data_IF_623160870309
#
_entry.id   IF_623160870309
#
_cell.length_a   1.000
_cell.length_b   1.000
_cell.length_c   1.000
_cell.angle_alpha   90.00
_cell.angle_beta   90.00
_cell.angle_gamma   90.00
#
_symmetry.space_group_name_H-M   'P 1'
#
loop_
_entity.id
_entity.type
_entity.pdbx_description
1 polymer ?
#
# COMPACT_ATOMS: atom_id res chain seq x y z
N UNK A 1 -7.10 -5.66 5.58
CA UNK A 1 -7.17 -6.17 4.89
C UNK A 1 -7.54 -7.16 5.15
N UNK A 2 -6.96 -8.26 6.16
CA UNK A 2 -7.36 -10.09 6.00
C UNK A 2 -8.64 -10.18 6.72
N UNK A 3 -9.05 -9.40 7.75
CA UNK A 3 -10.39 -9.69 8.57
C UNK A 3 -11.34 -9.32 7.66
N UNK A 4 -11.47 -8.52 6.29
CA UNK A 4 -12.44 -8.44 5.48
C UNK A 4 -12.47 -8.95 4.10
N UNK A 5 -11.16 -9.08 3.84
CA UNK A 5 -10.65 -9.34 2.75
C UNK A 5 -11.17 -10.60 1.92
N UNK A 6 -11.52 -11.66 3.07
CA UNK A 6 -12.38 -12.89 2.22
C UNK A 6 -13.88 -12.57 2.14
N UNK A 7 -14.42 -11.72 2.62
CA UNK A 7 -15.67 -11.71 2.70
C UNK A 7 -16.05 -10.97 1.30
N UNK A 8 -15.18 -9.73 0.85
CA UNK A 8 -15.14 -9.27 -0.26
C UNK A 8 -14.85 -10.18 -1.31
N UNK A 9 -13.87 -10.99 -1.46
CA UNK A 9 -13.66 -11.66 -2.20
C UNK A 9 -14.25 -13.09 -2.61
N UNK A 10 -15.12 -13.56 -2.03
CA UNK A 10 -16.18 -14.43 -1.46
C UNK A 10 -17.45 -14.17 -2.38
N UNK A 11 -17.87 -12.55 -2.17
CA UNK A 11 -18.77 -12.02 -2.95
C UNK A 11 -18.27 -11.59 -4.41
N UNK A 12 -17.06 -11.43 -5.05
CA UNK A 12 -16.57 -11.34 -6.08
C UNK A 12 -16.77 -12.48 -7.12
N UNK A 13 -16.29 -13.41 -6.77
CA UNK A 13 -16.24 -14.90 -6.52
C UNK A 13 -17.78 -15.08 -6.81
N UNK A 14 -18.47 -15.04 -6.03
CA UNK A 14 -20.11 -15.59 -5.94
C UNK A 14 -20.47 -15.14 -7.28
N UNK A 15 -20.16 -13.72 -7.46
CA UNK A 15 -20.79 -12.77 -8.68
C UNK A 15 -20.43 -13.41 -10.00
N UNK A 16 -18.93 -14.07 -9.75
CA UNK A 16 -18.42 -14.35 -11.20
C UNK A 16 -18.84 -16.21 -11.31
N UNK A 17 -19.63 -17.09 -10.49
CA UNK A 17 -20.11 -18.13 -10.23
C UNK A 17 -21.68 -17.88 -10.89
N UNK A 18 -22.27 -16.60 -11.01
CA UNK A 18 -23.59 -16.92 -10.58
C UNK A 18 -24.40 -17.62 -9.76
N UNK A 19 -23.54 -17.34 -7.94
CA UNK A 19 -24.67 -17.24 -7.30
C UNK A 19 -25.79 -17.19 -6.50
N UNK A 20 -26.66 -17.51 -6.63
CA UNK A 20 -28.64 -17.66 -6.11
C UNK A 20 -28.15 -16.50 -4.35
N UNK A 21 -29.12 -15.88 -4.26
CA UNK A 21 -29.07 -15.17 -2.80
C UNK A 21 -28.84 -15.77 -2.12
N UNK A 22 -29.32 -16.78 -1.53
CA UNK A 22 -28.79 -17.55 -0.33
C UNK A 22 -27.62 -18.08 -0.28
N UNK A 23 -27.07 -18.63 -1.67
CA UNK A 23 -25.51 -19.43 -1.75
C UNK A 23 -24.73 -18.30 -1.77
N UNK A 24 -24.85 -16.83 -1.96
CA UNK A 24 -24.00 -15.75 -1.45
C UNK A 24 -24.02 -15.41 0.22
N UNK A 25 -25.49 -15.55 0.71
CA UNK A 25 -25.34 -15.18 1.79
C UNK A 25 -24.30 -16.13 2.98
N UNK A 26 -24.54 -17.61 2.36
CA UNK A 26 -23.65 -18.27 3.11
C UNK A 26 -22.35 -18.36 2.79
N UNK A 27 -22.18 -18.24 1.71
CA UNK A 27 -20.49 -17.62 0.66
C UNK A 27 -19.77 -17.03 2.01
N UNK A 28 -20.87 -15.46 1.73
CA UNK A 28 -20.42 -14.15 3.04
C UNK A 28 -19.94 -14.86 4.70
N UNK A 29 -21.21 -15.64 5.24
CA UNK A 29 -20.73 -16.47 6.51
C UNK A 29 -19.87 -17.43 6.69
N UNK A 30 -19.29 -18.33 5.33
CA UNK A 30 -18.74 -19.07 5.60
C UNK A 30 -17.08 -18.10 5.45
N UNK A 31 -16.68 -17.00 5.01
CA UNK A 31 -15.90 -16.41 4.47
C UNK A 31 -15.35 -15.38 5.89
N UNK A 32 -16.90 -14.96 6.40
CA UNK A 32 -16.45 -14.39 7.46
C UNK A 32 -15.85 -15.29 9.10
N UNK A 33 -16.22 -16.43 8.92
CA UNK A 33 -15.44 -17.19 10.12
C UNK A 33 -13.74 -17.52 9.90
N UNK A 34 -13.54 -16.96 9.22
CA UNK A 34 -12.14 -17.59 8.47
C UNK A 34 -11.10 -15.79 8.47
N UNK A 35 -11.20 -15.83 9.61
CA UNK A 35 -10.56 -14.09 9.87
C UNK A 35 -8.93 -14.62 9.79
N UNK A 36 -8.13 -14.09 9.32
CA UNK A 36 -6.52 -14.25 9.32
C UNK A 36 -6.40 -12.63 9.15
N UNK A 37 -4.91 -12.29 9.71
CA UNK A 37 -3.95 -11.25 9.85
C UNK A 37 -3.94 -10.58 11.29
N UNK A 38 -2.44 -10.50 11.83
CA UNK A 38 -2.07 -9.93 12.93
C UNK A 38 -1.23 -8.73 12.45
N UNK A 39 -1.50 -7.50 13.39
CA UNK A 39 -0.04 -6.75 12.75
C UNK A 39 1.12 -6.87 13.21
N UNK A 40 1.49 -7.40 14.66
CA UNK A 40 2.52 -8.34 14.92
C UNK A 40 3.33 -8.67 13.54
N UNK A 41 2.88 -9.25 12.24
CA UNK A 41 3.20 -9.56 11.26
C UNK A 41 3.70 -8.55 9.87
N UNK A 42 3.78 -7.07 10.26
CA UNK A 42 4.08 -6.51 9.71
C UNK A 42 5.81 -6.63 9.29
N UNK A 43 6.04 -5.84 8.22
CA UNK A 43 8.01 -5.86 7.94
C UNK A 43 8.33 -6.87 7.68
N UNK A 44 7.52 -8.37 7.86
CA UNK A 44 7.91 -9.37 7.13
C UNK A 44 7.42 -10.58 6.22
N UNK A 45 7.79 -11.75 5.70
CA UNK A 45 6.89 -12.36 5.04
C UNK A 45 5.53 -12.84 5.04
N UNK A 46 5.11 -12.91 6.12
CA UNK A 46 4.30 -13.15 6.90
C UNK A 46 2.80 -12.15 6.41
N UNK A 47 3.22 -10.97 6.00
CA UNK A 47 1.98 -9.68 5.95
C UNK A 47 1.94 -10.25 4.90
N UNK A 48 2.05 -10.39 3.49
CA UNK A 48 1.44 -10.20 2.32
C UNK A 48 1.18 -11.98 2.38
N UNK A 49 1.48 -12.90 2.86
CA UNK A 49 0.40 -13.86 2.95
C UNK A 49 -1.12 -14.06 3.58
N UNK A 50 -0.95 -13.22 4.25
CA UNK A 50 -2.26 -12.45 5.03
C UNK A 50 -3.38 -12.29 3.92
N UNK A 51 -2.76 -11.43 3.26
CA UNK A 51 -3.87 -11.07 1.72
C UNK A 51 -4.19 -12.22 0.67
N UNK A 52 -3.31 -12.98 0.68
CA UNK A 52 -3.22 -14.44 -0.46
C UNK A 52 -4.03 -15.26 0.53
N UNK A 53 -4.02 -15.36 1.58
CA UNK A 53 -4.57 -16.22 2.66
C UNK A 53 -6.47 -15.51 2.03
N UNK A 54 -6.53 -14.41 2.77
CA UNK A 54 -7.85 -14.13 2.51
C UNK A 54 -8.50 -14.18 1.41
N UNK A 55 -7.80 -13.95 0.10
CA UNK A 55 -8.29 -14.53 -1.41
C UNK A 55 -8.72 -15.80 -1.20
N UNK A 56 -7.78 -16.43 -1.09
CA UNK A 56 -7.84 -18.45 -1.45
C UNK A 56 -9.06 -18.38 -0.04
N UNK A 57 -9.80 -18.13 1.08
CA UNK A 57 -10.68 -17.97 2.18
C UNK A 57 -12.01 -17.93 1.46
N UNK A 58 -11.86 -16.60 0.50
CA UNK A 58 -13.29 -15.98 -0.25
C UNK A 58 -13.40 -17.33 -1.34
N UNK A 59 -12.29 -17.52 -2.19
CA UNK A 59 -12.78 -18.69 -3.15
C UNK A 59 -13.10 -19.57 -2.42
N UNK A 60 -12.84 -20.46 -1.49
CA UNK A 60 -13.22 -21.51 -1.30
C UNK A 60 -14.56 -21.42 -0.12
N UNK A 61 -14.26 -20.21 0.06
CA UNK A 61 -15.78 -20.12 1.14
C UNK A 61 -17.35 -20.00 -0.45
N UNK A 62 -17.25 -19.31 -1.39
CA UNK A 62 -17.67 -19.33 -2.35
C UNK A 62 -18.41 -20.62 -3.02
N UNK A 63 -17.36 -21.59 -3.39
CA UNK A 63 -17.22 -22.73 -3.76
C UNK A 63 -17.89 -23.97 -2.84
N UNK A 64 -17.80 -23.90 -1.73
CA UNK A 64 -18.18 -24.26 -0.65
C UNK A 64 -19.88 -23.80 -0.55
N UNK A 65 -20.24 -22.92 -0.36
CA UNK A 65 -21.50 -22.71 -0.63
C UNK A 65 -22.54 -22.56 -1.97
N UNK A 66 -22.06 -22.87 -3.16
CA UNK A 66 -22.47 -23.40 -4.47
C UNK A 66 -22.93 -24.94 -4.08
N UNK A 67 -21.89 -25.62 -3.73
CA UNK A 67 -21.78 -27.11 -3.64
C UNK A 67 -22.75 -27.56 -2.55
N UNK A 68 -23.47 -26.34 -1.81
CA UNK A 68 -24.95 -26.76 -0.74
C UNK A 68 -23.79 -27.18 0.89
N UNK A 69 -22.83 -26.35 1.16
CA UNK A 69 -22.35 -26.24 2.76
C UNK A 69 -23.48 -25.75 3.29
N UNK A 70 -23.72 -26.14 4.44
CA UNK A 70 -24.60 -25.21 5.64
C UNK A 70 -24.18 -24.09 5.99
N UNK A 71 -24.51 -22.69 6.31
CA UNK A 71 -23.60 -21.97 6.65
C UNK A 71 -24.95 -20.86 7.68
N UNK A 72 -24.44 -20.01 8.21
CA UNK A 72 -25.86 -18.58 8.70
C UNK A 72 -26.12 -18.04 6.94
N UNK A 73 -27.48 -17.32 7.21
CA UNK A 73 -28.10 -16.68 5.90
C UNK A 73 -27.24 -15.17 6.62
N UNK A 74 -27.39 -14.77 7.97
CA UNK A 74 -27.24 -13.55 8.77
C UNK A 74 -25.75 -13.33 9.00
N UNK A 75 -24.98 -14.34 8.54
CA UNK A 75 -23.49 -14.23 8.97
C UNK A 75 -22.98 -13.71 10.14
N UNK A 76 -22.83 -11.92 9.28
CA UNK A 76 -22.68 -10.73 9.97
C UNK A 76 -22.77 -10.11 11.11
N UNK A 77 -24.63 -10.26 10.64
CA UNK A 77 -25.24 -9.52 11.60
C UNK A 77 -26.03 -9.67 12.64
N UNK A 78 -26.20 -11.30 12.61
CA UNK A 78 -27.01 -12.15 13.86
C UNK A 78 -26.41 -11.72 14.97
N UNK A 79 -27.41 -12.28 16.04
CA UNK A 79 -26.68 -11.63 17.72
C UNK A 79 -25.39 -11.76 17.92
N UNK A 80 -24.48 -12.95 17.37
CA UNK A 80 -23.40 -13.66 17.70
C UNK A 80 -22.49 -13.77 16.48
N UNK A 81 -22.86 -12.83 15.29
CA UNK A 81 -22.31 -12.47 14.11
C UNK A 81 -20.72 -11.77 14.14
N UNK A 82 -20.06 -12.06 12.80
CA UNK A 82 -19.12 -11.48 12.37
C UNK A 82 -19.19 -9.77 12.90
N UNK A 83 -19.60 -8.93 12.76
CA UNK A 83 -19.86 -7.60 13.60
C UNK A 83 -19.32 -7.83 15.18
N UNK A 84 -20.36 -8.09 15.77
CA UNK A 84 -20.27 -8.48 17.22
C UNK A 84 -18.91 -9.32 17.59
N UNK A 85 -18.20 -9.82 17.05
CA UNK A 85 -17.63 -11.11 17.55
C UNK A 85 -15.69 -9.81 17.26
N UNK A 86 -15.63 -9.04 16.39
CA UNK A 86 -14.68 -8.72 15.60
C UNK A 86 -14.19 -7.11 15.93
N UNK A 87 -15.45 -6.65 16.14
CA UNK A 87 -15.64 -5.29 16.85
C UNK A 87 -16.27 -5.10 18.12
N UNK A 88 -16.27 -3.96 19.00
CA UNK A 88 -16.69 -3.04 19.87
C UNK A 88 -17.97 -1.73 19.35
N UNK A 89 -18.05 -1.73 17.89
CA UNK A 89 -18.58 -1.33 17.38
C UNK A 89 -19.81 -1.99 17.08
N UNK A 90 -21.21 -1.27 17.64
CA UNK A 90 -22.52 -2.09 18.09
C UNK A 90 -23.44 -1.57 16.88
N UNK A 91 -23.78 -0.58 15.70
CA UNK A 91 -24.21 0.01 15.25
C UNK A 91 -23.45 0.44 13.57
N UNK A 92 -23.62 -0.19 13.00
CA UNK A 92 -23.56 -0.45 11.81
C UNK A 92 -24.99 -0.40 10.26
N UNK A 93 -26.10 0.59 10.71
CA UNK A 93 -27.05 0.27 10.25
C UNK A 93 -26.99 1.47 8.97
N UNK A 94 -26.17 2.65 9.40
CA UNK A 94 -25.76 3.87 8.33
C UNK A 94 -25.15 3.18 7.07
N UNK A 95 -24.33 2.10 7.41
CA UNK A 95 -23.71 1.68 6.44
C UNK A 95 -24.22 0.79 5.25
N UNK A 96 -25.20 0.08 6.14
CA UNK A 96 -25.90 -0.62 5.04
C UNK A 96 -27.02 -0.25 4.45
N UNK A 97 -27.69 1.30 4.73
CA UNK A 97 -28.48 2.36 4.41
C UNK A 97 -27.69 2.52 2.80
N UNK A 98 -26.72 3.14 2.98
CA UNK A 98 -25.87 3.17 2.00
C UNK A 98 -25.48 2.47 0.76
N UNK A 99 -25.53 1.15 0.96
CA UNK A 99 -25.57 0.88 -0.36
C UNK A 99 -26.32 0.68 -1.37
N UNK A 100 -25.38 0.79 -2.74
CA UNK A 100 -25.85 0.83 -4.16
C UNK A 100 -25.78 2.30 -3.98
N UNK A 101 -25.57 3.03 -3.08
CA UNK A 101 -25.75 4.85 -3.44
C UNK A 101 -24.32 5.26 -3.24
N UNK A 102 -23.52 4.59 -2.17
CA UNK A 102 -22.20 4.82 -1.85
C UNK A 102 -21.20 4.22 -2.40
N UNK A 103 -20.27 4.43 -2.77
CA UNK A 103 -19.62 3.27 -3.73
C UNK A 103 -17.81 3.70 -2.66
N UNK A 104 -17.41 3.14 -1.26
CA UNK A 104 -16.51 3.26 -0.93
C UNK A 104 -15.05 3.08 -2.18
N UNK A 105 -15.11 2.19 -2.76
CA UNK A 105 -13.92 1.83 -4.03
C UNK A 105 -13.46 3.25 -3.88
N UNK A 106 -14.54 3.71 -4.65
CA UNK A 106 -14.05 5.33 -5.12
C UNK A 106 -13.05 6.44 -4.12
N UNK A 107 -12.99 6.22 -2.78
CA UNK A 107 -12.53 6.82 -2.19
C UNK A 107 -10.66 6.26 -1.60
N UNK A 108 -10.60 5.10 -2.13
CA UNK A 108 -9.26 4.25 -2.25
C UNK A 108 -8.02 5.26 -3.02
N UNK A 109 -6.97 5.56 -2.65
CA UNK A 109 -5.83 5.99 -2.73
C UNK A 109 -4.86 5.37 -3.69
N UNK A 110 -4.45 5.59 -4.20
CA UNK A 110 -2.70 5.02 -4.69
C UNK A 110 -1.27 5.33 -3.85
N UNK A 111 -0.77 4.48 -3.32
CA UNK A 111 0.82 4.44 -2.85
C UNK A 111 1.53 5.46 -3.74
N UNK A 112 2.51 6.24 -3.26
CA UNK A 112 3.28 6.67 -4.48
C UNK A 112 4.22 5.41 -4.05
N UNK A 113 4.93 5.95 -3.23
CA UNK A 113 6.12 4.69 -2.60
C UNK A 113 6.03 3.22 -2.05
N UNK A 114 6.37 2.05 -1.87
CA UNK A 114 5.98 0.90 -1.48
C UNK A 114 6.93 0.91 -0.04
N UNK A 115 6.30 1.54 0.45
CA UNK A 115 6.44 1.20 2.17
C UNK A 115 5.23 1.58 3.44
N UNK A 116 5.53 1.64 4.38
CA UNK A 116 4.12 2.04 5.37
C UNK A 116 3.68 3.57 5.04
N UNK A 117 2.60 3.34 5.05
CA UNK A 117 2.00 4.79 4.75
C UNK A 117 2.33 6.31 5.56
N UNK A 118 2.51 5.67 7.04
CA UNK A 118 2.89 6.53 7.97
C UNK A 118 3.86 7.45 7.57
N UNK A 119 4.64 7.12 6.91
CA UNK A 119 6.15 7.81 6.81
C UNK A 119 6.11 8.11 4.91
N UNK A 120 4.85 8.94 4.47
CA UNK A 120 4.68 9.14 3.09
C UNK A 120 5.16 10.52 2.51
N UNK A 121 4.30 11.36 3.76
CA UNK A 121 4.94 12.92 4.31
C UNK A 121 6.25 13.17 4.11
N UNK A 122 6.60 12.28 4.67
CA UNK A 122 7.95 12.43 4.87
C UNK A 122 9.19 12.40 3.96
N UNK A 123 8.82 11.50 2.84
CA UNK A 123 9.31 11.30 1.67
C UNK A 123 8.65 12.34 0.77
N UNK A 124 7.65 12.43 0.56
CA UNK A 124 7.30 13.44 -0.46
C UNK A 124 8.27 14.62 -0.09
N UNK A 125 8.33 15.44 1.06
CA UNK A 125 8.70 16.47 1.92
C UNK A 125 10.19 16.51 1.62
N UNK A 126 11.15 15.54 1.72
CA UNK A 126 12.37 15.40 1.32
C UNK A 126 13.00 15.03 -0.07
N UNK A 127 11.56 14.59 -1.09
CA UNK A 127 11.78 14.59 -2.42
C UNK A 127 11.90 16.69 -2.99
N UNK A 128 10.43 16.69 -2.30
CA UNK A 128 10.83 18.36 -2.57
C UNK A 128 11.89 19.09 -2.08
N UNK A 129 12.22 18.82 -0.95
CA UNK A 129 13.23 20.02 -0.71
C UNK A 129 14.57 19.18 -1.74
N UNK A 130 15.09 18.42 -2.28
CA UNK A 130 16.01 18.02 -2.89
C UNK A 130 15.77 18.52 -4.54
N UNK A 131 14.72 18.84 -4.71
CA UNK A 131 13.98 19.61 -5.60
C UNK A 131 14.46 20.95 -5.34
N UNK A 132 14.30 21.87 -4.50
CA UNK A 132 14.58 23.45 -4.00
C UNK A 132 16.02 23.04 -3.85
N UNK A 133 16.73 21.98 -3.57
CA UNK A 133 18.20 22.29 -3.12
C UNK A 133 18.62 21.73 -4.68
N UNK A 134 18.49 20.97 -5.80
CA UNK A 134 18.97 21.34 -7.00
C UNK A 134 18.54 22.60 -7.68
N UNK A 135 17.53 23.34 -7.65
CA UNK A 135 17.15 24.46 -8.37
C UNK A 135 18.05 25.55 -8.04
N UNK A 136 18.27 25.48 -6.16
CA UNK A 136 19.02 26.45 -5.77
C UNK A 136 20.95 26.18 -5.79
N UNK A 137 21.05 24.92 -6.51
CA UNK A 137 22.68 24.39 -6.91
C UNK A 137 23.14 23.73 -5.17
N UNK A 138 22.40 23.34 -4.59
CA UNK A 138 23.02 22.83 -3.51
C UNK A 138 23.46 21.25 -3.41
N UNK A 139 24.43 21.16 -2.87
CA UNK A 139 24.91 19.73 -2.96
C UNK A 139 24.62 18.68 -2.12
N UNK A 140 23.80 17.65 -2.40
CA UNK A 140 23.21 16.74 -1.52
C UNK A 140 23.71 16.08 -0.35
N UNK A 141 25.18 16.13 -1.14
CA UNK A 141 26.56 15.95 -0.57
C UNK A 141 26.87 16.49 0.79
N UNK A 142 26.53 17.84 0.97
CA UNK A 142 26.62 18.69 1.85
C UNK A 142 25.86 18.88 2.68
N UNK A 143 24.64 17.90 2.67
CA UNK A 143 23.65 17.73 3.69
C UNK A 143 24.45 17.60 5.15
N UNK A 144 24.23 18.55 6.23
CA UNK A 144 24.88 17.65 7.83
C UNK A 144 23.68 16.96 8.60
N UNK A 145 22.92 17.30 8.33
CA UNK A 145 21.37 17.30 9.34
C UNK A 145 20.27 17.53 8.60
N UNK A 146 19.09 16.02 8.87
CA UNK A 146 17.96 16.08 8.02
C UNK A 146 16.86 15.77 9.16
N UNK A 147 15.74 16.66 9.45
CA UNK A 147 14.78 16.41 10.50
C UNK A 147 13.27 15.79 9.92
N UNK A 148 12.79 15.60 10.87
CA UNK A 148 11.54 15.35 10.72
C UNK A 148 10.41 15.46 12.10
N UNK A 149 9.15 16.20 12.04
CA UNK A 149 8.91 16.40 13.29
C UNK A 149 7.08 16.05 12.34
N UNK A 150 6.71 14.98 13.32
CA UNK A 150 5.68 13.90 12.73
C UNK A 150 4.83 13.56 13.79
N UNK A 151 3.93 13.15 13.48
CA UNK A 151 2.93 12.96 14.39
C UNK A 151 3.30 11.01 14.85
N UNK A 152 3.58 10.99 16.61
CA UNK A 152 3.99 9.98 16.96
C UNK A 152 3.51 8.61 16.46
N UNK A 153 2.54 8.30 15.69
CA UNK A 153 2.75 6.99 15.10
C UNK A 153 3.91 6.62 13.89
N UNK A 154 4.69 7.49 13.88
CA UNK A 154 5.80 7.75 12.74
C UNK A 154 6.79 6.42 13.31
N UNK A 155 6.94 7.23 14.51
CA UNK A 155 8.08 6.50 15.40
C UNK A 155 7.33 5.45 15.94
N UNK A 156 6.42 5.16 16.41
CA UNK A 156 5.82 3.59 16.56
C UNK A 156 5.85 2.65 16.13
N UNK A 157 5.69 3.06 15.03
CA UNK A 157 5.87 1.72 13.36
C UNK A 157 6.84 1.78 12.82
N UNK A 158 7.94 2.76 12.68
CA UNK A 158 9.04 2.83 11.58
C UNK A 158 10.16 3.15 12.41
N UNK A 159 10.44 3.23 13.65
CA UNK A 159 11.47 3.67 14.74
C UNK A 159 12.65 2.30 14.74
N UNK A 160 13.05 2.04 13.35
CA UNK A 160 14.36 0.94 12.99
C UNK A 160 15.53 1.88 12.76
N UNK A 161 16.52 2.90 13.25
CA UNK A 161 17.11 3.54 12.77
C UNK A 161 18.54 2.62 11.95
N UNK A 162 18.37 1.30 11.77
CA UNK A 162 19.46 0.25 11.11
C UNK A 162 19.10 -0.73 10.64
N UNK A 163 18.11 -0.46 9.78
CA UNK A 163 17.25 -1.52 8.79
C UNK A 163 18.46 -2.21 8.03
N UNK A 164 18.70 -3.57 8.06
CA UNK A 164 19.49 -4.02 6.81
C UNK A 164 18.82 -4.98 6.33
N UNK A 165 18.31 -4.95 5.63
CA UNK A 165 17.05 -5.71 4.07
C UNK A 165 16.43 -4.11 4.20
N UNK A 166 16.17 -4.63 2.84
CA UNK A 166 15.14 -3.74 1.89
C UNK A 166 13.67 -3.60 2.46
N UNK A 167 13.42 -4.96 3.02
CA UNK A 167 11.95 -5.08 3.46
C UNK A 167 11.93 -4.42 4.81
N UNK A 168 12.93 -4.88 5.80
CA UNK A 168 12.93 -3.89 6.76
C UNK A 168 12.94 -1.92 6.69
N UNK A 169 13.37 -1.71 5.38
CA UNK A 169 13.87 -0.16 5.09
C UNK A 169 12.53 0.14 4.48
N UNK A 170 11.64 -0.70 3.84
CA UNK A 170 10.16 0.07 3.83
C UNK A 170 9.52 0.40 4.91
N UNK A 171 9.66 -0.12 6.23
CA UNK A 171 9.46 0.49 7.78
C UNK A 171 10.17 0.79 8.42
N UNK A 172 11.08 2.30 7.73
CA UNK A 172 11.79 3.00 8.56
C UNK A 172 12.07 4.17 8.18
N UNK A 173 11.55 5.28 8.71
CA UNK A 173 11.63 6.99 8.12
C UNK A 173 13.12 7.49 8.22
N UNK A 174 14.00 6.75 8.38
CA UNK A 174 15.58 6.70 8.56
C UNK A 174 16.21 6.75 7.10
N UNK A 175 16.19 5.37 6.45
CA UNK A 175 16.73 5.45 5.05
C UNK A 175 15.90 5.72 4.18
N UNK A 176 14.51 6.19 4.20
CA UNK A 176 13.87 6.71 3.40
C UNK A 176 14.00 7.73 3.32
N UNK A 177 14.22 9.08 4.12
CA UNK A 177 15.33 10.20 4.32
C UNK A 177 15.98 10.21 3.29
N UNK A 178 17.02 9.83 3.67
CA UNK A 178 18.45 9.16 2.59
C UNK A 178 17.85 8.99 1.28
N UNK A 179 16.75 8.08 1.24
CA UNK A 179 16.88 7.53 -0.49
C UNK A 179 15.90 9.23 -1.00
N UNK A 180 15.21 9.71 -0.21
CA UNK A 180 14.43 10.43 -0.94
C UNK A 180 15.46 11.67 -1.11
N UNK A 181 16.40 12.12 -0.17
CA UNK A 181 17.22 13.03 -0.53
C UNK A 181 18.39 12.82 -1.63
N UNK A 182 18.79 11.57 -1.65
CA UNK A 182 19.38 11.17 -3.16
C UNK A 182 19.05 10.80 -4.16
N UNK A 183 18.13 10.29 -4.09
CA UNK A 183 17.47 9.59 -5.59
C UNK A 183 16.21 10.94 -5.77
N UNK A 184 15.63 11.21 -5.45
CA UNK A 184 14.71 12.10 -5.26
C UNK A 184 13.23 11.18 -5.70
N UNK A 185 13.50 9.98 -5.61
CA UNK A 185 12.33 8.97 -5.71
C UNK A 185 12.23 7.69 -4.68
N UNK A 186 11.28 7.38 -4.18
CA UNK A 186 11.54 5.94 -3.56
C UNK A 186 10.32 4.77 -3.95
N UNK A 187 10.89 4.06 -5.34
CA UNK A 187 10.60 3.12 -5.78
C UNK A 187 10.79 1.79 -5.47
N UNK A 188 10.51 0.67 -5.85
CA UNK A 188 10.79 -0.44 -5.64
C UNK A 188 12.32 -0.81 -5.23
N UNK A 189 13.07 -0.76 -6.66
CA UNK A 189 14.58 -0.01 -6.87
C UNK A 189 15.21 0.64 -5.83
N UNK A 190 14.49 1.38 -5.21
CA UNK A 190 15.52 2.19 -4.06
C UNK A 190 15.40 1.73 -2.66
N UNK A 191 14.43 0.50 -2.37
CA UNK A 191 14.44 -0.16 -1.42
C UNK A 191 14.75 -1.60 -1.54
N UNK A 192 15.72 -1.96 -1.85
CA UNK A 192 16.83 -3.23 -2.24
C UNK A 192 18.06 -3.26 -1.06
N UNK A 193 18.16 -4.13 -0.76
CA UNK A 193 18.98 -4.80 0.44
C UNK A 193 20.24 -4.03 -0.05
N UNK A 194 20.88 -3.99 -1.48
CA UNK A 194 21.83 -3.32 -1.54
C UNK A 194 21.64 -1.87 -1.67
N UNK A 195 20.81 -0.95 -1.61
CA UNK A 195 20.32 0.18 -1.31
C UNK A 195 20.20 0.38 0.17
N UNK A 196 19.75 0.00 0.65
CA UNK A 196 19.81 0.03 2.07
C UNK A 196 21.30 0.09 2.58
N UNK A 197 21.98 -0.89 2.27
CA UNK A 197 23.59 -0.88 2.56
C UNK A 197 24.44 -0.27 1.65
N UNK A 198 23.98 0.71 1.18
CA UNK A 198 24.67 0.96 0.64
C UNK A 198 25.56 2.44 1.23
N UNK A 199 26.99 2.31 1.37
CA UNK A 199 27.35 3.55 2.49
C UNK A 199 27.39 5.07 2.33
N UNK A 200 26.74 5.51 1.05
CA UNK A 200 26.08 6.44 1.17
C UNK A 200 25.12 6.81 1.79
N UNK A 201 24.47 5.64 1.32
CA UNK A 201 22.99 5.50 2.17
C UNK A 201 22.78 5.54 3.54
N UNK A 202 23.88 4.78 3.78
CA UNK A 202 24.24 5.01 5.45
C UNK A 202 24.30 6.20 6.08
N UNK A 203 25.50 6.83 4.71
CA UNK A 203 25.93 7.78 5.97
C UNK A 203 25.18 9.13 6.37
N UNK A 204 24.31 9.22 4.77
CA UNK A 204 23.20 10.11 5.23
C UNK A 204 22.12 10.17 6.04
N UNK A 205 21.39 9.11 6.30
CA UNK A 205 21.07 8.24 7.41
C UNK A 205 20.93 8.17 8.78
N UNK A 206 22.40 8.21 9.14
CA UNK A 206 23.10 8.57 10.44
C UNK A 206 23.43 9.97 10.58
N UNK A 207 22.26 11.05 9.50
CA UNK A 207 22.11 12.29 9.92
C UNK A 207 20.44 12.73 10.13
N UNK A 208 20.15 11.75 10.03
CA UNK A 208 18.66 12.04 10.32
C UNK A 208 17.81 12.11 11.66
N UNK A 209 17.15 13.05 12.02
CA UNK A 209 16.25 12.76 13.37
C UNK A 209 15.04 13.21 13.51
N UNK A 210 14.67 12.20 14.20
CA UNK A 210 12.76 12.36 14.42
C UNK A 210 12.13 12.55 15.29
N UNK A 211 11.37 13.49 15.48
CA UNK A 211 10.43 13.97 16.68
C UNK A 211 9.10 13.66 16.19
N UNK A 212 8.18 13.50 17.31
CA UNK A 212 6.77 13.29 17.51
C UNK A 212 6.33 14.56 17.94
N UNK A 213 5.04 14.77 17.64
CA UNK A 213 4.38 16.06 17.97
C UNK A 213 2.97 15.65 17.28
N UNK A 214 2.35 15.21 18.82
CA UNK A 214 0.83 14.92 18.57
C UNK A 214 -0.12 15.70 18.64
N UNK A 215 0.22 17.18 17.52
CA UNK A 215 -1.22 18.14 17.26
C UNK A 215 -0.35 17.98 15.70
N UNK A 216 -0.05 17.41 14.91
CA UNK A 216 0.44 17.01 13.85
C UNK A 216 -1.04 15.24 13.55
N UNK A 217 -1.47 15.96 12.60
CA UNK A 217 -2.24 15.01 11.76
C UNK A 217 -1.55 13.54 11.39
N UNK A 218 -2.17 12.28 10.81
CA UNK A 218 -1.43 11.28 10.89
C UNK A 218 -0.14 10.96 9.44
N UNK A 219 -0.44 11.56 8.56
CA UNK A 219 0.03 12.04 7.33
C UNK A 219 0.41 13.22 6.81
N UNK A 220 0.62 14.02 8.02
CA UNK A 220 0.95 15.58 7.82
C UNK A 220 2.67 15.56 8.89
N UNK A 221 3.53 15.79 7.95
CA UNK A 221 4.86 15.96 8.27
C UNK A 221 5.64 17.85 8.33
N UNK A 222 6.63 18.13 9.29
CA UNK A 222 7.35 18.96 8.67
C UNK A 222 8.85 18.08 8.62
N UNK A 223 9.75 18.36 7.55
CA UNK A 223 10.85 17.94 7.27
C UNK A 223 11.53 19.42 6.79
N UNK A 224 13.11 19.09 7.22
CA UNK A 224 14.53 19.38 6.98
C UNK A 224 15.35 19.14 6.77
N UNK A 225 16.35 19.78 5.62
CA UNK A 225 17.75 19.31 5.18
C UNK A 225 18.77 20.90 5.63
N UNK A 226 19.87 20.21 6.74
CA UNK A 226 21.02 21.68 6.84
C UNK A 226 21.79 21.42 5.65
N UNK A 227 23.02 22.22 5.32
CA UNK A 227 23.60 22.50 4.85
C UNK A 227 25.16 22.66 5.26
N UNK A 228 25.96 22.06 4.78
CA UNK A 228 27.30 22.90 5.49
C UNK A 228 27.52 24.22 5.61
N UNK A 229 27.18 24.91 4.92
CA UNK A 229 27.38 26.64 4.66
C UNK A 229 26.17 26.73 5.65
N UNK A 230 25.10 26.05 6.56
CA UNK A 230 24.64 26.44 7.60
C UNK A 230 22.91 27.01 6.48
N UNK A 231 22.94 26.63 5.85
CA UNK A 231 21.66 27.03 4.68
C UNK A 231 20.68 25.92 5.42
N UNK A 232 19.78 26.06 5.64
CA UNK A 232 18.23 25.16 5.68
C UNK A 232 17.43 25.26 4.87
N UNK A 233 17.23 23.91 4.17
CA UNK A 233 15.82 23.94 3.45
C UNK A 233 14.73 23.50 4.00
N UNK A 234 13.33 23.77 4.31
CA UNK A 234 11.85 23.25 4.86
C UNK A 234 11.17 23.15 4.01
N UNK A 235 10.28 21.98 4.68
CA UNK A 235 9.16 21.73 3.75
C UNK A 235 8.12 21.10 4.94
N UNK A 236 6.81 21.90 4.94
CA UNK A 236 5.39 21.01 5.50
C UNK A 236 4.79 20.73 4.47
N UNK A 237 4.51 19.17 4.16
CA UNK A 237 3.57 18.71 3.72
C UNK A 237 2.33 18.60 4.66
N UNK A 238 1.30 19.32 4.17
CA UNK A 238 -0.24 18.71 4.86
C UNK A 238 -1.10 17.66 4.27
N UNK A 239 -0.53 17.36 2.61
CA UNK A 239 -1.39 16.75 2.08
C UNK A 239 -0.55 15.93 1.42
N UNK A 240 0.35 14.60 1.41
CA UNK A 240 0.86 13.63 1.15
C UNK A 240 0.77 13.07 -0.86
N UNK A 241 1.04 13.67 -1.22
CA UNK A 241 1.43 12.69 -2.88
C UNK A 241 0.77 11.64 -3.00
N UNK A 242 -0.36 10.92 -3.49
CA UNK A 242 -1.52 10.15 -3.12
C UNK A 242 -2.40 9.59 -2.09
N UNK A 243 -2.10 10.74 -1.62
CA UNK A 243 -3.72 11.48 -0.53
C UNK A 243 -4.87 11.36 -1.33
N UNK A 244 -6.26 11.35 -0.82
CA UNK A 244 -7.20 11.61 -1.22
C UNK A 244 -7.68 13.10 -1.87
N UNK A 245 -6.48 13.88 -0.81
CA UNK A 245 -6.75 15.73 -1.14
C UNK A 245 -5.46 16.12 -2.42
N UNK A 246 -4.59 14.94 -2.35
CA UNK A 246 -3.36 15.20 -3.24
C UNK A 246 -3.03 13.89 -4.26
N UNK A 247 -4.08 13.22 -4.85
CA UNK A 247 -4.16 12.12 -5.41
C UNK A 247 -2.85 11.80 -6.61
N UNK A 248 -2.33 11.15 -6.93
CA UNK A 248 -1.79 10.56 -8.46
C UNK A 248 -1.93 10.82 -9.62
N UNK A 249 -1.60 11.76 -10.17
CA UNK A 249 -2.11 11.52 -11.61
C UNK A 249 -1.98 11.01 -12.42
N UNK A 250 -2.62 11.00 -13.83
CA UNK A 250 -2.70 9.31 -14.63
C UNK A 250 -1.17 9.02 -15.11
N UNK A 251 -0.19 9.87 -15.55
CA UNK A 251 0.47 10.14 -16.32
C UNK A 251 1.71 9.31 -15.20
N UNK A 252 1.52 10.16 -13.50
CA UNK A 252 2.08 9.24 -12.36
C UNK A 252 2.00 8.31 -12.23
N UNK A 253 0.60 7.94 -12.28
CA UNK A 253 0.16 6.07 -12.34
C UNK A 253 0.43 5.33 -13.35
N UNK A 254 0.96 5.74 -14.86
CA UNK A 254 1.64 5.35 -16.00
C UNK A 254 3.27 4.99 -15.57
N UNK A 255 3.55 6.31 -14.95
CA UNK A 255 5.23 6.04 -14.59
C UNK A 255 5.22 4.75 -13.37
N UNK A 256 5.06 5.11 -12.41
CA UNK A 256 4.60 3.88 -11.70
C UNK A 256 4.50 2.89 -12.22
N UNK A 257 3.72 2.39 -12.94
CA UNK A 257 3.38 0.95 -13.27
C UNK A 257 4.29 0.74 -14.41
N UNK A 258 5.03 1.35 -15.20
CA UNK A 258 6.42 0.95 -16.12
C UNK A 258 7.07 0.59 -15.16
N UNK A 259 7.34 1.15 -14.39
CA UNK A 259 8.65 1.42 -13.24
C UNK A 259 8.42 -0.56 -12.89
N UNK A 260 7.00 -0.45 -12.22
CA UNK A 260 6.93 -2.06 -11.60
C UNK A 260 6.97 -2.83 -12.34
N UNK A 261 5.80 -2.66 -13.18
CA UNK A 261 6.06 -3.89 -14.19
C UNK A 261 7.02 -4.32 -15.28
N UNK A 262 7.80 -3.22 -15.56
CA UNK A 262 8.23 -3.75 -16.65
C UNK A 262 10.13 -4.57 -16.24
N UNK A 263 10.17 -4.32 -15.17
CA UNK A 263 11.10 -5.08 -14.00
C UNK A 263 10.73 -6.36 -13.95
N UNK A 264 9.78 -7.04 -14.42
CA UNK A 264 9.14 -8.39 -14.34
C UNK A 264 8.58 -9.13 -16.02
N UNK A 265 8.14 -7.82 -17.30
CA UNK A 265 7.96 -8.25 -18.08
C UNK A 265 8.24 -7.46 -18.62
N UNK A 266 9.67 -6.64 -19.23
CA UNK A 266 10.05 -5.40 -19.66
C UNK A 266 9.02 -4.46 -20.50
N UNK A 267 10.00 -3.49 -20.85
CA UNK A 267 9.27 -2.15 -20.87
C UNK A 267 8.18 -2.55 -22.16
N UNK A 268 8.30 -2.99 -23.26
CA UNK A 268 7.42 -3.15 -24.52
C UNK A 268 6.46 -3.82 -24.06
N UNK A 269 6.62 -4.57 -23.10
CA UNK A 269 4.93 -5.48 -22.89
C UNK A 269 4.57 -4.79 -21.87
N UNK A 270 5.28 -4.07 -20.85
CA UNK A 270 4.62 -3.24 -19.98
C UNK A 270 4.09 -1.93 -20.55
N UNK A 271 4.00 -1.39 -21.22
CA UNK A 271 3.15 -0.85 -21.68
C UNK A 271 1.76 -1.07 -22.91
N UNK A 272 2.10 -2.63 -23.52
CA UNK A 272 0.93 -3.20 -23.66
C UNK A 272 0.32 -3.45 -22.66
N UNK A 273 0.52 -3.55 -21.63
CA UNK A 273 -0.39 -4.27 -20.32
C UNK A 273 -1.20 -2.77 -19.89
N UNK A 274 -0.26 -1.92 -19.63
CA UNK A 274 -0.58 -0.58 -19.34
C UNK A 274 -2.26 -0.23 -19.84
N UNK A 275 -2.20 0.10 -21.28
CA UNK A 275 -2.79 0.41 -22.58
C UNK A 275 -4.10 -1.10 -22.18
N UNK A 276 -4.13 -1.89 -22.33
CA UNK A 276 -4.82 -3.38 -21.65
C UNK A 276 -5.76 -3.28 -20.68
N UNK A 277 -5.10 -2.89 -19.66
CA UNK A 277 -5.73 -2.67 -18.08
C UNK A 277 -5.93 -1.61 -18.33
N UNK A 278 -5.92 -0.35 -18.39
CA UNK A 278 -6.72 1.12 -18.97
C UNK A 278 -7.91 1.08 -19.24
N UNK A 279 -8.17 0.34 -20.30
CA UNK A 279 -9.29 0.15 -21.04
C UNK A 279 -9.77 -1.31 -20.65
N UNK A 280 -9.49 -1.93 -19.79
CA UNK A 280 -10.48 -3.54 -19.52
C UNK A 280 -12.11 -3.30 -19.36
N UNK A 281 -12.73 -2.36 -19.06
CA UNK A 281 -14.21 -2.47 -19.18
C UNK A 281 -14.50 -2.28 -20.51
N UNK A 282 -13.66 -1.43 -21.95
CA UNK A 282 -14.41 -2.12 -23.34
C UNK A 282 -14.01 -3.51 -23.66
N UNK A 283 -13.53 -4.42 -22.85
CA UNK A 283 -13.22 -6.07 -23.20
C UNK A 283 -14.22 -6.59 -23.16
N UNK A 284 -14.54 -7.43 -24.31
CA UNK A 284 -15.55 -8.37 -25.04
C UNK A 284 -15.29 -10.25 -24.06
N UNK A 285 -13.66 -10.32 -24.19
CA UNK A 285 -12.96 -10.88 -23.48
C UNK A 285 -12.12 -10.97 -22.28
N UNK A 286 -12.09 -10.99 -21.03
CA UNK A 286 -11.23 -10.59 -19.90
C UNK A 286 -9.85 -11.51 -19.82
N UNK A 287 -10.60 -12.72 -20.62
CA UNK A 287 -9.51 -14.12 -20.52
C UNK A 287 -8.24 -13.66 -21.84
N UNK A 288 -8.57 -12.89 -22.80
CA UNK A 288 -7.75 -12.33 -24.01
C UNK A 288 -6.98 -11.72 -23.38
N UNK A 289 -7.41 -11.34 -22.68
CA UNK A 289 -6.22 -9.76 -22.09
C UNK A 289 -5.17 -10.75 -21.13
N UNK A 290 -5.91 -11.40 -20.24
CA UNK A 290 -4.81 -12.02 -19.26
C UNK A 290 -3.81 -13.41 -20.09
N UNK A 291 -4.17 -13.74 -21.21
CA UNK A 291 -3.54 -14.81 -22.08
C UNK A 291 -1.77 -14.07 -22.61
N UNK A 292 -2.33 -12.74 -22.81
CA UNK A 292 -1.40 -12.47 -22.96
C UNK A 292 0.25 -11.59 -22.16
N UNK A 293 -0.07 -11.89 -20.53
CA UNK A 293 0.56 -11.62 -19.46
C UNK A 293 0.68 -13.31 -18.82
N UNK A 294 0.32 -14.01 -19.17
CA UNK A 294 0.95 -15.30 -18.69
C UNK A 294 1.94 -15.74 -19.20
N UNK A 295 3.03 -16.26 -18.21
CA UNK A 295 4.31 -16.51 -18.24
C UNK A 295 4.10 -17.46 -19.20
N UNK A 296 4.59 -17.76 -20.35
CA UNK A 296 4.84 -19.40 -20.86
C UNK A 296 5.48 -20.21 -19.41
N UNK A 297 5.30 -20.90 -19.25
CA UNK A 297 6.00 -21.81 -17.63
C UNK A 297 7.14 -22.15 -18.65
N UNK A 298 8.04 -21.60 -18.58
CA UNK A 298 9.74 -22.17 -18.49
C UNK A 298 9.37 -23.67 -18.37
N UNK A 299 8.93 -24.92 -19.41
CA UNK A 299 9.15 -25.76 -19.44
C UNK A 299 10.59 -26.48 -19.67
N UNK A 300 11.68 -26.17 -18.03
CA UNK A 300 12.72 -26.67 -17.66
C UNK A 300 12.41 -27.96 -18.17
N UNK A 301 13.70 -28.23 -18.79
CA UNK A 301 13.43 -29.68 -19.94
C UNK A 301 15.10 -30.54 -18.45
#
# INVERSE_FOLDING_TARGET
MATVGSIGAAVAVGKILDLKLEELQKAISIAAIQVTGMHDSFGIDAKPFHVGRAAQNGLMAALLAKNGFSASLEGLEAERGWIHVVSTRENTTAEFEALGEVWEIERNTFKPFPCDRIIHAAIDGWIQIRQLALEQNFNISSITNVTARTHPRVLFLTDDPEPTTGLAGKFSVYPAAAIALLYGKATPSQFTDDVVQNSTVIGLREKVHVTSDDTFEELEEFVSATFEDGTTLEVHVEHTIGSYENPLTAEQLKVKFLDQVGTAIGDSRAEQAWLTFSTIANATDVGDALRLYRSEAKTSG
#
